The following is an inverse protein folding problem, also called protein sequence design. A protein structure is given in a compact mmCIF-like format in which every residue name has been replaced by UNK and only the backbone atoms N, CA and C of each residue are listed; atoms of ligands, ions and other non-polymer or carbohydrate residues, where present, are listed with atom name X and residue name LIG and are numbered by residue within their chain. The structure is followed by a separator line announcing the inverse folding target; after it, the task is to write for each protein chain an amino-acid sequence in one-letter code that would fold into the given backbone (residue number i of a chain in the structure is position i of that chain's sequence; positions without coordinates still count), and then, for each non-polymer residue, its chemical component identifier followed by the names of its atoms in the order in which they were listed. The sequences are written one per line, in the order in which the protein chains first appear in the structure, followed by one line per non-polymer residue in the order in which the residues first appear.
data_IF_487327310451
#
_entry.id   IF_487327310451
#
_cell.length_a   1.000
_cell.length_b   1.000
_cell.length_c   1.000
_cell.angle_alpha   90.00
_cell.angle_beta   90.00
_cell.angle_gamma   90.00
#
_symmetry.space_group_name_H-M   'P 1'
#
loop_
_entity.id
_entity.type
_entity.pdbx_description
1 polymer ?
#
# COMPACT_ATOMS: atom_id res chain seq x y z
N UNK A 1 2.93 -8.51 14.36
CA UNK A 1 3.01 -6.67 15.05
C UNK A 1 1.59 -7.26 15.43
N UNK A 2 1.50 -6.67 16.95
CA UNK A 2 0.43 -6.63 17.22
C UNK A 2 -0.32 -5.63 17.23
N UNK A 3 -1.66 -5.56 16.96
CA UNK A 3 -2.65 -4.69 16.38
C UNK A 3 -2.40 -3.25 16.52
N UNK A 4 -2.29 -3.04 18.19
CA UNK A 4 -2.16 -2.06 18.20
C UNK A 4 -0.95 -1.33 18.02
N UNK A 5 0.15 -1.89 17.74
CA UNK A 5 1.48 -1.19 17.32
C UNK A 5 1.54 -1.42 15.87
N UNK A 6 0.88 -1.95 15.06
CA UNK A 6 0.18 -1.88 13.63
C UNK A 6 0.89 -0.37 13.03
N UNK A 7 0.16 0.53 13.61
CA UNK A 7 1.01 2.42 12.69
C UNK A 7 1.34 2.79 13.29
N UNK A 8 2.42 2.14 14.72
CA UNK A 8 3.59 2.64 14.65
C UNK A 8 4.93 1.72 13.95
N UNK A 9 4.20 0.55 13.94
CA UNK A 9 4.93 0.15 12.73
C UNK A 9 5.29 0.57 11.54
N UNK A 10 4.10 0.82 10.73
CA UNK A 10 4.00 1.39 9.50
C UNK A 10 4.78 2.50 9.53
N UNK A 11 4.66 3.28 10.39
CA UNK A 11 5.32 4.83 10.25
C UNK A 11 6.90 4.74 10.36
N UNK A 12 7.34 3.61 11.21
CA UNK A 12 8.88 3.28 11.62
C UNK A 12 9.02 2.70 9.89
N UNK A 13 8.33 2.00 9.30
CA UNK A 13 9.08 1.67 8.19
C UNK A 13 8.73 2.48 6.73
N UNK A 14 7.72 3.74 6.82
CA UNK A 14 8.06 4.34 6.15
C UNK A 14 8.86 5.43 6.51
N UNK A 15 9.59 5.75 7.46
CA UNK A 15 10.74 6.37 7.81
C UNK A 15 12.49 5.70 7.44
N UNK A 16 12.10 4.46 7.22
CA UNK A 16 13.23 3.46 6.81
C UNK A 16 12.91 3.48 5.11
N UNK A 17 12.22 4.22 4.28
CA UNK A 17 12.32 4.01 2.94
C UNK A 17 13.25 5.16 2.34
N UNK A 18 14.01 5.30 1.33
CA UNK A 18 14.32 6.75 0.48
C UNK A 18 13.16 7.83 0.30
N UNK A 19 14.45 8.60 0.58
CA UNK A 19 13.52 10.02 0.44
C UNK A 19 12.42 10.04 -0.91
N UNK A 20 12.57 9.75 -2.28
CA UNK A 20 11.77 9.91 -3.34
C UNK A 20 11.36 8.83 -2.85
N UNK A 21 10.95 7.69 -2.51
CA UNK A 21 10.02 6.62 -2.15
C UNK A 21 9.04 7.17 -1.16
N UNK A 22 9.51 7.97 -0.11
CA UNK A 22 8.32 8.41 0.94
C UNK A 22 7.85 9.82 -0.14
N UNK A 23 8.20 10.54 -0.16
CA UNK A 23 7.39 11.40 -1.36
C UNK A 23 6.55 11.10 -2.68
N UNK A 24 6.74 10.19 -3.32
CA UNK A 24 6.14 9.12 -4.29
C UNK A 24 4.68 8.74 -3.14
N UNK A 25 4.78 7.44 -2.04
CA UNK A 25 4.27 6.90 -1.58
C UNK A 25 3.00 8.45 -0.44
N UNK A 26 3.82 9.51 -0.16
CA UNK A 26 2.84 10.18 0.31
C UNK A 26 1.75 11.30 -0.93
N UNK A 27 2.51 11.46 -1.94
CA UNK A 27 1.44 11.50 -3.42
C UNK A 27 0.40 10.75 -3.17
N UNK A 28 1.03 9.58 -3.63
CA UNK A 28 0.45 8.33 -3.82
C UNK A 28 -0.90 8.27 -2.87
N UNK A 29 -0.68 8.45 -1.76
CA UNK A 29 -2.15 7.95 -0.75
C UNK A 29 -2.69 9.38 -0.29
N UNK A 30 -2.16 10.54 -0.18
CA UNK A 30 -3.27 11.79 -0.96
C UNK A 30 -4.40 11.62 -2.24
N UNK A 31 -3.58 10.81 -3.16
CA UNK A 31 -4.22 10.89 -4.03
C UNK A 31 -5.64 9.80 -3.91
N UNK A 32 -5.01 8.84 -3.33
CA UNK A 32 -5.73 7.38 -2.97
C UNK A 32 -7.47 8.26 -1.94
N UNK A 33 -6.57 8.90 -1.06
CA UNK A 33 -7.81 9.52 -0.31
C UNK A 33 -9.03 10.16 -1.12
N UNK A 34 -8.39 10.67 -1.99
CA UNK A 34 -9.29 11.22 -2.60
C UNK A 34 -10.19 10.65 -3.52
N UNK A 35 -9.43 9.60 -3.97
CA UNK A 35 -10.40 8.65 -4.94
C UNK A 35 -11.48 7.97 -3.56
N UNK A 36 -10.81 7.48 -2.49
CA UNK A 36 -11.76 7.20 -1.86
C UNK A 36 -13.30 7.78 -1.40
N UNK A 37 -12.80 9.40 -1.07
CA UNK A 37 -13.99 10.05 -1.02
C UNK A 37 -15.31 10.30 -2.11
N UNK A 38 -14.86 10.07 -3.30
CA UNK A 38 -15.76 9.58 -4.27
C UNK A 38 -16.07 8.63 -4.41
N UNK A 39 -16.19 7.56 -3.29
CA UNK A 39 -16.72 6.36 -3.50
C UNK A 39 -18.31 6.05 -3.92
N UNK A 40 -19.01 6.94 -3.31
CA UNK A 40 -20.19 7.04 -4.14
C UNK A 40 -20.66 6.92 -5.64
N UNK A 41 -19.75 7.48 -6.15
CA UNK A 41 -19.41 7.50 -7.91
C UNK A 41 -18.51 6.05 -7.93
N UNK A 42 -17.64 6.26 -7.78
CA UNK A 42 -16.34 4.53 -8.25
C UNK A 42 -16.20 3.55 -7.27
N UNK A 43 -17.23 3.65 -6.14
CA UNK A 43 -17.18 2.45 -5.90
C UNK A 43 -16.10 1.91 -5.53
N UNK A 44 -14.79 2.39 -5.04
CA UNK A 44 -13.83 1.93 -4.69
C UNK A 44 -13.49 2.64 -3.06
N UNK A 45 -13.57 1.38 -2.14
CA UNK A 45 -12.94 1.59 -0.60
C UNK A 45 -11.48 1.18 -0.36
N UNK A 46 -11.15 2.02 0.37
CA UNK A 46 -9.83 1.43 1.27
C UNK A 46 -9.04 0.02 0.83
N UNK A 47 -10.54 -0.60 0.90
CA UNK A 47 -9.90 -2.48 0.87
C UNK A 47 -9.88 -2.63 -0.34
N UNK A 48 -10.46 -2.31 -1.62
CA UNK A 48 -10.62 -2.56 -3.18
C UNK A 48 -9.21 -1.86 -3.36
N UNK A 49 -8.92 -0.57 -3.29
CA UNK A 49 -7.52 -0.26 -3.34
C UNK A 49 -6.41 -1.01 -3.02
N UNK A 50 -6.22 -1.36 -1.56
CA UNK A 50 -5.55 -2.21 -1.05
C UNK A 50 -5.05 -3.30 -1.55
N UNK A 51 -6.25 -4.22 -1.97
CA UNK A 51 -6.26 -5.40 -2.79
C UNK A 51 -5.72 -5.40 -4.13
N UNK A 52 -6.10 -4.49 -4.63
CA UNK A 52 -5.28 -4.25 -6.18
C UNK A 52 -4.51 -3.26 -6.30
N UNK A 53 -3.57 -2.86 -5.52
CA UNK A 53 -2.59 -1.95 -5.13
C UNK A 53 -1.10 -2.47 -4.36
N UNK A 54 -1.71 -2.96 -3.68
CA UNK A 54 -0.56 -4.07 -3.10
C UNK A 54 0.06 -4.95 -3.74
N UNK A 55 0.19 -5.55 -5.13
CA UNK A 55 0.80 -6.91 -5.80
C UNK A 55 1.71 -5.79 -6.42
N UNK A 56 0.93 -4.32 -6.80
CA UNK A 56 1.81 -3.71 -7.80
C UNK A 56 3.08 -2.94 -6.73
N UNK A 57 2.45 -2.64 -5.81
CA UNK A 57 3.48 -1.73 -4.49
C UNK A 57 5.01 -2.26 -4.39
N UNK A 58 4.49 -4.14 -3.67
CA UNK A 58 5.20 -4.54 -2.78
C UNK A 58 5.40 -5.80 -3.87
N UNK A 59 5.57 -6.01 -5.28
CA UNK A 59 5.49 -6.59 -5.93
C UNK A 59 5.63 -8.18 -5.65
N UNK A 60 4.74 -8.94 -4.80
CA UNK A 60 3.40 -9.80 -4.20
C UNK A 60 4.17 -11.02 -5.11
N UNK A 61 3.85 -10.81 -6.55
CA UNK A 61 3.72 -11.73 -7.59
C UNK A 61 5.15 -11.96 -7.90
N UNK A 62 6.45 -11.34 -8.10
CA UNK A 62 7.47 -11.78 -8.09
C UNK A 62 8.19 -13.02 -6.91
N UNK A 63 7.32 -13.04 -5.36
CA UNK A 63 7.74 -14.03 -4.22
C UNK A 63 7.23 -15.14 -4.64
N UNK A 64 5.77 -15.35 -5.16
CA UNK A 64 4.92 -16.63 -5.33
C UNK A 64 5.48 -17.08 -6.32
N UNK A 65 6.11 -16.59 -7.82
CA UNK A 65 6.69 -17.13 -8.87
C UNK A 65 8.01 -18.01 -8.52
N UNK A 66 9.03 -17.41 -7.73
CA UNK A 66 10.20 -18.09 -6.89
C UNK A 66 9.74 -19.43 -6.49
N UNK A 67 8.63 -19.35 -5.27
CA UNK A 67 8.05 -20.86 -4.53
C UNK A 67 7.64 -21.40 -5.37
N UNK A 68 7.55 -21.47 -7.07
CA UNK A 68 7.00 -22.51 -7.86
C UNK A 68 7.68 -23.50 -8.91
N UNK A 69 9.25 -22.80 -9.06
CA UNK A 69 10.08 -23.66 -9.61
C UNK A 69 10.02 -25.33 -9.09
N UNK A 70 9.85 -26.10 -10.02
CA UNK A 70 10.29 -27.29 -9.59
C UNK A 70 11.80 -28.21 -9.47
#
# INVERSE_FOLDING_TARGET
VPKEQRLQAVRAAVLLLPDENREALQTLLCFLSDVTASVGENQMTCTNLAVCLAPSLFHLNTLRRESSSP
#
